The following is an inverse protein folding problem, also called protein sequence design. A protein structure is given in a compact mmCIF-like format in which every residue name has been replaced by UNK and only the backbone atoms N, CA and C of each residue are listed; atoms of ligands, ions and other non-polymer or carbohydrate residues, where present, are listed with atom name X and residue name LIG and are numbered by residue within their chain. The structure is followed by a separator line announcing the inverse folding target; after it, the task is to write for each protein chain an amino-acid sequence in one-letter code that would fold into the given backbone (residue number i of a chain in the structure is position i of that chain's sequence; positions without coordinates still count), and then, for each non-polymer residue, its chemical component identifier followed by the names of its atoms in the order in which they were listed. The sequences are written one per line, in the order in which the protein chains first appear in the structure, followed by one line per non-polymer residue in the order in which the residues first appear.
data_IF_066570116392
#
_entry.id   IF_066570116392
#
_cell.length_a   1.000
_cell.length_b   1.000
_cell.length_c   1.000
_cell.angle_alpha   90.00
_cell.angle_beta   90.00
_cell.angle_gamma   90.00
#
_symmetry.space_group_name_H-M   'P 1'
#
loop_
_entity.id
_entity.type
_entity.pdbx_description
1 polymer ?
#
# COMPACT_ATOMS: atom_id res chain seq x y z
N UNK A 1 5.04 -72.09 -50.82
CA UNK A 1 5.59 -71.45 -49.81
C UNK A 1 5.31 -69.84 -49.57
N UNK A 2 4.38 -69.44 -49.56
CA UNK A 2 3.83 -68.93 -48.09
C UNK A 2 4.30 -67.35 -47.73
N UNK A 3 3.87 -66.41 -48.20
CA UNK A 3 3.73 -65.14 -47.57
C UNK A 3 2.06 -64.97 -46.77
N UNK A 4 2.13 -64.54 -45.37
CA UNK A 4 1.16 -64.31 -44.86
C UNK A 4 1.88 -63.11 -43.51
N UNK A 5 1.25 -61.88 -43.85
CA UNK A 5 0.29 -61.51 -43.30
C UNK A 5 0.35 -61.39 -41.98
N UNK A 6 0.55 -59.78 -41.24
CA UNK A 6 -0.52 -59.06 -39.88
C UNK A 6 0.59 -59.62 -38.90
N UNK A 7 0.99 -59.15 -38.08
CA UNK A 7 -0.09 -58.31 -36.65
C UNK A 7 0.68 -56.83 -36.37
N UNK A 8 -0.37 -56.09 -36.70
CA UNK A 8 0.25 -54.54 -36.05
C UNK A 8 -0.70 -54.08 -34.85
N UNK A 9 -1.36 -54.66 -33.48
CA UNK A 9 -1.55 -54.65 -32.58
C UNK A 9 -1.33 -53.90 -31.38
N UNK A 10 -1.81 -52.76 -31.21
CA UNK A 10 -1.27 -52.17 -30.06
C UNK A 10 -1.45 -50.51 -29.82
N UNK A 11 -2.13 -50.05 -29.12
CA UNK A 11 -3.31 -48.99 -28.91
C UNK A 11 -4.47 -47.92 -29.43
N UNK A 12 -5.56 -48.30 -28.88
CA UNK A 12 -6.82 -47.60 -29.45
C UNK A 12 -7.14 -47.05 -28.28
N UNK A 13 -7.43 -47.91 -26.91
CA UNK A 13 -7.99 -48.05 -25.81
C UNK A 13 -7.89 -46.49 -25.03
N UNK A 14 -6.81 -45.69 -24.94
CA UNK A 14 -6.45 -44.42 -24.24
C UNK A 14 -7.48 -43.07 -24.90
N UNK A 15 -7.74 -43.58 -26.43
CA UNK A 15 -8.18 -42.34 -27.00
C UNK A 15 -10.15 -42.18 -27.02
N UNK A 16 -10.69 -43.41 -27.35
CA UNK A 16 -12.24 -43.92 -26.75
C UNK A 16 -12.50 -43.54 -25.10
N UNK A 17 -11.75 -43.58 -24.22
CA UNK A 17 -12.34 -43.13 -22.85
C UNK A 17 -12.76 -41.70 -22.77
N UNK A 18 -11.50 -41.32 -23.54
CA UNK A 18 -11.20 -39.50 -23.32
C UNK A 18 -12.78 -39.11 -24.13
N UNK A 19 -13.16 -39.27 -25.24
CA UNK A 19 -14.43 -38.93 -26.34
C UNK A 19 -15.58 -40.15 -25.74
N UNK A 20 -15.91 -40.38 -24.60
CA UNK A 20 -16.71 -41.22 -23.44
C UNK A 20 -16.83 -39.96 -22.47
N UNK A 21 -16.18 -39.85 -21.97
CA UNK A 21 -15.90 -38.64 -20.86
C UNK A 21 -16.50 -37.33 -21.74
N UNK A 22 -15.90 -36.74 -22.55
CA UNK A 22 -16.69 -35.10 -23.19
C UNK A 22 -18.05 -35.49 -23.50
N UNK A 23 -18.46 -36.85 -23.88
CA UNK A 23 -19.67 -36.96 -24.26
C UNK A 23 -20.85 -36.74 -23.08
N UNK A 24 -20.36 -37.44 -21.81
CA UNK A 24 -21.01 -37.29 -20.34
C UNK A 24 -20.84 -35.50 -20.68
N UNK A 25 -19.89 -34.99 -20.05
CA UNK A 25 -19.66 -33.80 -19.88
C UNK A 25 -21.09 -32.63 -20.62
N UNK A 26 -20.65 -33.09 -21.96
CA UNK A 26 -21.94 -32.12 -22.43
C UNK A 26 -23.53 -32.37 -22.15
N UNK A 27 -23.59 -34.09 -22.24
CA UNK A 27 -25.27 -34.15 -21.74
C UNK A 27 -25.44 -33.40 -20.19
N UNK A 28 -24.92 -33.49 -19.26
CA UNK A 28 -24.85 -32.87 -17.88
C UNK A 28 -25.01 -31.52 -18.02
N UNK A 29 -24.15 -30.97 -18.02
CA UNK A 29 -23.68 -29.47 -18.04
C UNK A 29 -24.52 -28.72 -19.24
N UNK A 30 -24.95 -29.24 -20.66
CA UNK A 30 -26.07 -28.32 -22.39
C UNK A 30 -24.98 -26.99 -21.87
N UNK A 31 -23.71 -26.49 -22.20
CA UNK A 31 -23.13 -25.40 -22.46
C UNK A 31 -23.94 -24.62 -23.56
N UNK A 32 -24.54 -23.55 -23.44
CA UNK A 32 -24.99 -22.60 -24.54
C UNK A 32 -23.64 -22.20 -25.16
N UNK A 33 -22.92 -22.52 -25.16
CA UNK A 33 -21.31 -21.02 -25.73
C UNK A 33 -20.51 -21.98 -25.71
N UNK A 34 -19.16 -21.85 -26.63
CA UNK A 34 -17.83 -22.64 -27.07
C UNK A 34 -17.01 -22.26 -25.42
N UNK A 35 -17.18 -21.24 -25.38
CA UNK A 35 -16.42 -20.74 -24.04
C UNK A 35 -16.85 -21.47 -22.98
N UNK A 36 -18.12 -21.67 -22.86
CA UNK A 36 -18.66 -22.41 -21.90
C UNK A 36 -18.23 -24.09 -21.90
N UNK A 37 -18.38 -24.26 -23.04
CA UNK A 37 -17.94 -25.35 -22.99
C UNK A 37 -16.50 -26.15 -22.50
N UNK A 38 -15.48 -25.31 -22.90
CA UNK A 38 -13.90 -24.95 -22.92
C UNK A 38 -13.78 -24.89 -20.87
N UNK A 39 -14.37 -23.35 -20.60
CA UNK A 39 -14.67 -23.91 -19.61
C UNK A 39 -14.88 -24.70 -18.25
N UNK A 40 -15.95 -25.59 -18.84
CA UNK A 40 -16.37 -27.05 -18.20
C UNK A 40 -14.83 -27.79 -18.19
N UNK A 41 -14.70 -28.44 -19.67
CA UNK A 41 -13.89 -29.11 -19.81
C UNK A 41 -12.53 -29.13 -18.90
N UNK A 42 -11.99 -27.88 -19.18
CA UNK A 42 -10.92 -27.11 -18.07
C UNK A 42 -11.02 -27.63 -15.88
N UNK A 43 -12.22 -27.48 -15.95
CA UNK A 43 -13.06 -27.29 -14.56
C UNK A 43 -12.69 -28.63 -14.26
N UNK A 44 -13.19 -29.23 -14.92
CA UNK A 44 -13.29 -30.77 -14.60
C UNK A 44 -11.95 -31.50 -15.03
N UNK A 45 -10.98 -31.31 -15.73
CA UNK A 45 -9.75 -31.36 -15.56
C UNK A 45 -9.06 -31.44 -14.88
N UNK A 46 -9.09 -30.53 -13.83
CA UNK A 46 -8.49 -29.70 -13.62
C UNK A 46 -8.96 -30.71 -12.07
N UNK A 47 -9.94 -30.55 -11.87
CA UNK A 47 -10.60 -31.15 -10.37
C UNK A 47 -10.15 -32.63 -10.21
N UNK A 48 -10.30 -33.64 -11.44
CA UNK A 48 -9.60 -34.86 -11.90
C UNK A 48 -7.98 -35.13 -11.29
N UNK A 49 -7.50 -33.99 -12.10
CA UNK A 49 -5.94 -34.00 -11.76
C UNK A 49 -5.58 -33.63 -10.20
N UNK A 50 -6.66 -32.57 -9.95
CA UNK A 50 -6.51 -32.62 -8.22
C UNK A 50 -6.85 -33.87 -7.21
N UNK A 51 -7.99 -34.24 -7.56
CA UNK A 51 -8.17 -35.09 -7.11
C UNK A 51 -8.12 -36.68 -6.97
N UNK A 52 -7.09 -36.98 -8.74
CA UNK A 52 -5.89 -38.28 -8.95
C UNK A 52 -4.63 -37.68 -7.58
N UNK A 53 -4.01 -36.49 -7.19
CA UNK A 53 -3.04 -36.45 -6.62
C UNK A 53 -3.32 -36.61 -5.35
N UNK A 54 -4.34 -35.97 -4.86
CA UNK A 54 -5.02 -35.92 -3.36
C UNK A 54 -5.89 -36.99 -3.22
N UNK A 55 -5.20 -38.30 -3.46
CA UNK A 55 -5.79 -39.44 -2.59
C UNK A 55 -6.47 -39.71 -1.50
N UNK A 56 -6.35 -38.95 -0.59
CA UNK A 56 -6.46 -39.10 1.26
C UNK A 56 -7.93 -37.79 1.22
N UNK A 57 -8.84 -37.12 0.57
CA UNK A 57 -9.54 -36.44 0.72
C UNK A 57 -11.06 -36.29 0.09
N UNK A 58 -11.04 -38.04 -0.87
CA UNK A 58 -11.77 -38.13 -1.70
C UNK A 58 -12.97 -39.32 -0.56
N UNK A 59 -14.06 -38.17 0.55
CA UNK A 59 -14.75 -39.08 0.89
C UNK A 59 -15.76 -39.18 -0.09
N UNK A 60 -16.93 -40.58 0.35
CA UNK A 60 -17.91 -41.18 -0.66
C UNK A 60 -19.03 -40.04 -0.91
N UNK A 61 -18.83 -38.93 -0.52
CA UNK A 61 -19.70 -37.70 -0.95
C UNK A 61 -18.44 -36.68 -1.95
N UNK A 62 -18.77 -36.68 -3.06
CA UNK A 62 -18.24 -35.55 -4.22
C UNK A 62 -18.53 -34.20 -3.22
N UNK A 63 -19.57 -33.97 -3.15
CA UNK A 63 -19.69 -32.38 -3.15
C UNK A 63 -18.55 -32.15 -1.67
N UNK A 64 -18.60 -32.54 -0.55
CA UNK A 64 -18.09 -32.32 0.60
C UNK A 64 -16.52 -32.63 0.32
N UNK A 65 -16.01 -33.47 -1.14
CA UNK A 65 -14.52 -33.65 -1.28
C UNK A 65 -14.21 -32.33 -2.31
N UNK A 66 -15.27 -31.88 -3.05
CA UNK A 66 -14.77 -30.14 -3.93
C UNK A 66 -14.93 -28.88 -2.69
N UNK A 67 -15.77 -29.21 -1.78
CA UNK A 67 -15.27 -28.29 -1.13
C UNK A 67 -14.49 -28.27 0.04
N UNK A 68 -13.46 -28.99 0.17
CA UNK A 68 -12.31 -29.27 0.46
C UNK A 68 -11.48 -29.24 0.04
N UNK A 69 -11.30 -29.31 -1.36
CA UNK A 69 -10.15 -28.79 -2.16
C UNK A 69 -10.39 -27.26 -2.42
N UNK A 70 -11.63 -26.54 -2.59
CA UNK A 70 -11.76 -25.33 -2.60
C UNK A 70 -10.91 -24.28 -1.26
N UNK A 71 -11.08 -25.08 -0.02
CA UNK A 71 -10.83 -24.84 1.31
C UNK A 71 -9.22 -24.93 1.34
N UNK A 72 -8.88 -26.04 0.63
CA UNK A 72 -7.25 -25.71 0.21
C UNK A 72 -6.86 -25.14 -0.64
N UNK A 73 -7.45 -24.41 -2.01
CA UNK A 73 -7.12 -23.03 -2.17
C UNK A 73 -7.36 -21.89 -1.79
N UNK A 74 -8.23 -21.94 -1.04
CA UNK A 74 -8.47 -20.74 -0.28
C UNK A 74 -6.94 -20.29 0.64
N UNK A 75 -6.66 -21.70 1.23
CA UNK A 75 -5.78 -21.37 2.61
C UNK A 75 -4.82 -21.25 1.80
N UNK A 76 -4.03 -21.49 0.13
CA UNK A 76 -3.11 -21.42 -0.11
C UNK A 76 -3.45 -19.85 -1.00
N UNK A 77 -4.81 -19.17 -1.47
CA UNK A 77 -4.84 -17.52 -1.74
C UNK A 77 -4.46 -16.80 -0.71
N UNK A 78 -4.80 -17.21 0.50
CA UNK A 78 -4.91 -16.17 1.84
C UNK A 78 -3.55 -16.52 2.12
N UNK A 79 -2.87 -17.52 2.29
CA UNK A 79 -1.09 -17.16 2.50
C UNK A 79 -0.68 -16.41 1.47
N UNK A 80 -0.91 -16.62 0.23
CA UNK A 80 0.09 -15.79 -0.66
C UNK A 80 -0.44 -14.34 -0.84
N UNK A 81 -2.04 -14.07 -0.77
CA UNK A 81 -2.14 -12.81 -0.63
C UNK A 81 -1.92 -12.41 0.70
N UNK A 82 -1.90 -12.65 1.85
CA UNK A 82 -1.06 -12.28 2.82
C UNK A 82 0.31 -11.65 2.87
N UNK A 83 0.65 -12.31 2.34
CA UNK A 83 2.17 -12.07 2.12
C UNK A 83 2.65 -10.96 1.25
N UNK A 84 1.79 -10.56 0.28
CA UNK A 84 1.92 -9.44 -0.70
C UNK A 84 1.56 -8.32 -0.21
N UNK A 85 0.30 -8.33 0.85
CA UNK A 85 -0.55 -7.28 1.05
C UNK A 85 0.24 -6.02 2.36
N UNK A 86 1.05 -7.41 3.31
CA UNK A 86 1.72 -7.60 3.82
C UNK A 86 3.26 -6.99 3.96
N UNK A 87 3.65 -6.59 2.95
CA UNK A 87 4.79 -6.41 2.56
C UNK A 87 5.27 -5.36 2.80
N UNK A 88 6.02 -4.49 3.45
CA UNK A 88 6.25 -3.29 3.52
C UNK A 88 6.48 -2.22 2.84
N UNK A 89 6.47 -2.26 1.61
CA UNK A 89 6.66 -1.60 0.45
C UNK A 89 4.80 -1.33 -0.03
N UNK A 90 4.77 -2.29 0.17
CA UNK A 90 3.36 -2.53 -0.40
C UNK A 90 1.75 -1.58 0.66
N UNK A 91 2.60 -1.92 2.06
CA UNK A 91 1.63 -1.33 3.34
C UNK A 91 1.87 0.23 2.85
N UNK A 92 3.39 0.59 2.92
CA UNK A 92 3.58 2.34 2.93
C UNK A 92 2.96 2.81 1.68
N UNK A 93 2.75 2.11 0.49
CA UNK A 93 1.90 2.79 -0.53
C UNK A 93 0.40 2.89 -0.46
N UNK A 94 0.41 1.96 0.29
CA UNK A 94 -1.48 1.62 0.36
C UNK A 94 -1.53 2.56 1.89
N UNK A 95 -0.71 2.73 2.63
CA UNK A 95 -0.80 3.69 3.41
C UNK A 95 -1.38 5.03 3.23
N UNK A 96 -0.45 5.42 2.15
CA UNK A 96 -0.27 6.53 1.37
C UNK A 96 -2.00 7.21 0.64
N UNK A 97 -1.92 6.69 -0.41
CA UNK A 97 -3.13 6.60 -1.01
C UNK A 97 -4.41 5.78 -0.09
N UNK A 98 -4.50 5.24 0.84
CA UNK A 98 -5.67 5.28 1.80
C UNK A 98 -5.58 6.47 2.80
N UNK A 99 -4.64 7.00 3.21
CA UNK A 99 -4.50 8.06 3.46
C UNK A 99 -5.05 9.18 2.76
N UNK A 100 -4.70 9.42 1.74
CA UNK A 100 -5.23 10.69 0.90
C UNK A 100 -6.93 10.46 0.32
N UNK A 101 -6.70 9.01 0.20
CA UNK A 101 -8.35 8.71 -0.04
C UNK A 101 -9.31 9.26 0.70
N UNK A 102 -8.77 8.86 2.35
CA UNK A 102 -9.43 9.24 2.94
C UNK A 102 -9.64 10.84 3.60
N UNK A 103 -8.73 11.75 3.04
CA UNK A 103 -8.89 13.01 3.33
C UNK A 103 -9.94 14.10 1.94
N UNK A 104 -9.79 12.98 0.66
CA UNK A 104 -10.63 13.45 0.02
C UNK A 104 -12.50 12.90 0.14
N UNK A 105 -12.27 12.13 0.31
CA UNK A 105 -14.01 11.21 0.80
C UNK A 105 -13.86 12.12 1.85
N UNK A 106 -13.01 12.46 2.73
CA UNK A 106 -13.80 12.80 3.98
C UNK A 106 -14.15 14.82 4.12
N UNK A 107 -14.04 15.07 3.05
CA UNK A 107 -13.74 16.71 2.86
C UNK A 107 -15.18 16.80 1.98
N UNK A 108 -16.05 17.92 2.48
CA UNK A 108 -17.00 18.47 1.04
C UNK A 108 -15.89 19.78 0.21
N UNK A 109 -15.77 18.92 -0.69
CA UNK A 109 -14.78 19.85 -1.94
C UNK A 109 -15.67 20.43 -2.90
N UNK A 110 -15.87 22.05 -2.93
CA UNK A 110 -16.27 22.96 -3.64
C UNK A 110 -16.14 23.76 -4.14
N UNK A 111 -16.01 25.16 -4.29
CA UNK A 111 -15.32 26.32 -5.39
C UNK A 111 -14.50 26.51 -4.37
N UNK A 112 -14.63 26.86 -2.63
CA UNK A 112 -13.76 27.34 -1.84
C UNK A 112 -12.48 26.52 -1.38
N UNK A 113 -12.76 25.30 -1.12
CA UNK A 113 -12.19 23.99 -1.08
C UNK A 113 -11.52 23.15 -1.92
N UNK A 114 -10.56 23.15 -1.90
CA UNK A 114 -9.37 22.50 -3.21
C UNK A 114 -8.36 21.73 -2.63
N UNK A 115 -8.19 20.56 -3.15
CA UNK A 115 -6.88 19.62 -2.37
C UNK A 115 -5.93 19.67 -3.83
N UNK A 116 -4.75 19.96 -3.62
CA UNK A 116 -3.59 19.95 -4.52
C UNK A 116 -2.71 18.63 -4.06
N UNK A 117 -2.30 17.99 -4.50
CA UNK A 117 -1.41 16.73 -4.39
C UNK A 117 0.07 17.11 -5.16
N UNK A 118 1.06 17.03 -4.23
CA UNK A 118 2.05 17.11 -4.65
C UNK A 118 3.41 15.65 -4.32
N UNK A 119 3.34 15.19 -5.29
CA UNK A 119 3.88 13.65 -4.90
C UNK A 119 5.63 14.08 -4.91
N UNK A 120 6.00 14.04 -3.87
CA UNK A 120 7.60 14.25 -3.76
C UNK A 120 7.92 13.17 -2.22
N UNK A 121 9.23 12.33 -2.60
CA UNK A 121 9.25 11.62 -1.41
C UNK A 121 10.16 12.52 -0.57
N UNK A 122 10.13 11.82 0.74
CA UNK A 122 10.94 12.55 2.19
C UNK A 122 12.57 12.66 1.61
N UNK A 123 13.62 11.76 1.08
CA UNK A 123 14.61 12.02 0.90
C UNK A 123 14.55 12.58 -0.51
N UNK A 124 13.98 13.31 -1.24
CA UNK A 124 14.39 14.19 -2.64
C UNK A 124 13.76 15.34 -2.07
N UNK A 125 12.51 15.73 -0.59
CA UNK A 125 12.13 17.00 -0.39
C UNK A 125 12.93 17.55 0.51
N UNK A 126 13.97 16.60 1.44
CA UNK A 126 15.34 17.00 1.80
C UNK A 126 15.98 17.62 0.86
N UNK A 127 16.71 16.67 0.22
CA UNK A 127 17.55 17.10 -1.08
C UNK A 127 17.52 18.15 -1.62
N UNK A 128 16.20 18.46 -2.15
CA UNK A 128 15.84 19.98 -2.57
C UNK A 128 16.40 20.58 -1.48
N UNK A 129 15.74 21.44 -0.57
CA UNK A 129 15.30 22.05 0.31
C UNK A 129 16.92 22.26 1.35
N UNK A 130 18.07 21.56 1.41
CA UNK A 130 18.98 21.74 1.12
C UNK A 130 19.91 21.97 0.35
N UNK A 131 19.76 21.75 -0.59
CA UNK A 131 20.83 23.09 -1.69
C UNK A 131 20.77 24.32 -1.78
N UNK A 132 19.41 24.66 -1.15
CA UNK A 132 18.61 26.21 -1.72
C UNK A 132 18.93 26.51 -0.05
N UNK A 133 19.38 26.05 0.91
CA UNK A 133 19.73 26.73 2.34
C UNK A 133 20.34 27.67 2.20
N UNK A 134 20.07 28.80 3.62
CA UNK A 134 20.82 29.94 3.99
C UNK A 134 20.29 31.25 3.01
N UNK A 135 20.70 32.03 2.49
CA UNK A 135 20.60 33.19 1.90
C UNK A 135 19.74 32.76 0.28
N UNK A 136 19.78 31.72 -0.34
CA UNK A 136 18.54 31.13 -1.21
C UNK A 136 17.82 30.31 -1.12
N UNK A 137 17.04 30.47 0.09
CA UNK A 137 15.93 29.61 0.52
C UNK A 137 14.42 29.61 -0.37
N UNK A 138 14.25 30.94 -0.59
CA UNK A 138 13.15 31.47 -1.27
C UNK A 138 13.34 31.49 -2.95
N UNK A 139 14.55 30.43 -3.46
CA UNK A 139 15.09 30.30 -4.53
C UNK A 139 14.81 28.90 -4.46
N UNK A 140 14.28 28.05 -3.87
CA UNK A 140 14.12 26.68 -3.96
C UNK A 140 12.70 26.21 -4.87
N UNK A 141 12.94 25.01 -5.47
CA UNK A 141 11.46 25.00 -6.51
C UNK A 141 10.02 24.58 -5.74
N UNK A 142 10.34 24.43 -4.38
CA UNK A 142 9.10 23.90 -3.60
C UNK A 142 8.63 25.62 -3.10
N UNK A 143 9.45 26.83 -2.59
CA UNK A 143 9.16 27.91 -2.79
C UNK A 143 8.29 28.42 -3.38
N UNK A 144 9.07 27.98 -4.56
CA UNK A 144 8.81 29.12 -6.14
C UNK A 144 7.30 28.57 -6.63
N UNK A 145 6.56 27.27 -6.41
CA UNK A 145 5.52 26.17 -6.57
C UNK A 145 4.37 26.49 -5.06
N UNK A 146 5.18 26.88 -3.97
CA UNK A 146 3.99 27.47 -2.54
C UNK A 146 3.95 29.06 -2.46
N UNK A 147 4.94 29.66 -2.90
CA UNK A 147 4.70 31.25 -2.78
C UNK A 147 4.39 31.45 -3.83
N UNK A 148 5.68 31.81 -5.43
CA UNK A 148 5.75 32.82 -5.78
C UNK A 148 4.72 32.00 -7.01
N UNK A 149 4.05 30.50 -7.91
CA UNK A 149 3.42 30.61 -8.39
C UNK A 149 1.61 30.96 -7.75
N UNK A 150 1.14 31.28 -6.72
CA UNK A 150 0.55 31.00 -5.88
C UNK A 150 0.27 31.93 -5.08
N UNK A 151 1.19 32.31 -4.06
CA UNK A 151 0.42 33.34 -2.77
C UNK A 151 0.91 34.77 -3.15
N UNK A 152 2.29 34.68 -4.16
CA UNK A 152 2.75 35.86 -4.99
C UNK A 152 2.13 36.38 -5.65
N UNK A 153 1.50 35.61 -6.78
CA UNK A 153 0.70 35.21 -7.90
C UNK A 153 -0.84 36.27 -7.65
N UNK A 154 -0.64 37.43 -8.89
CA UNK A 154 -2.22 38.49 -8.55
C UNK A 154 -2.93 37.35 -9.69
N UNK A 155 -3.87 36.55 -9.01
CA UNK A 155 -4.82 36.04 -8.81
C UNK A 155 -4.77 34.31 -8.83
N UNK A 156 -3.76 34.38 -8.26
CA UNK A 156 -3.30 32.66 -7.55
C UNK A 156 -4.20 32.64 -6.32
N UNK A 157 -3.76 31.52 -6.15
CA UNK A 157 -5.24 30.64 -4.83
C UNK A 157 -3.82 30.10 -3.43
N UNK A 158 -4.18 31.05 -2.92
CA UNK A 158 -3.13 30.84 -1.27
C UNK A 158 -3.49 29.40 -0.80
N UNK A 159 -2.10 28.49 -0.73
CA UNK A 159 -2.97 27.42 0.61
C UNK A 159 -3.10 27.55 1.67
N UNK A 160 -4.13 27.31 1.66
CA UNK A 160 -4.77 27.85 3.56
C UNK A 160 -3.61 26.79 4.55
N UNK A 161 -3.17 25.36 4.13
CA UNK A 161 -2.38 24.42 5.08
C UNK A 161 -1.52 23.86 4.27
N UNK A 162 -0.83 22.76 4.87
CA UNK A 162 0.07 22.27 4.58
C UNK A 162 0.43 20.41 4.63
N UNK A 163 -0.04 19.61 4.23
CA UNK A 163 -0.05 18.46 5.00
C UNK A 163 0.75 17.62 4.35
N UNK A 164 2.25 17.14 4.87
CA UNK A 164 3.16 16.52 4.98
C UNK A 164 2.89 14.58 5.39
N UNK A 165 2.45 13.82 4.66
CA UNK A 165 2.31 12.26 4.69
C UNK A 165 4.09 12.14 5.13
N UNK A 166 4.82 12.23 5.94
CA UNK A 166 6.03 11.90 6.46
C UNK A 166 5.92 11.66 7.65
N UNK A 167 6.76 10.90 8.81
CA UNK A 167 7.27 10.94 9.59
C UNK A 167 8.30 11.09 9.97
N UNK A 168 8.24 12.14 11.28
CA UNK A 168 9.79 12.82 11.59
C UNK A 168 10.05 12.65 12.76
N UNK A 169 11.20 12.60 13.03
CA UNK A 169 12.14 11.48 14.15
C UNK A 169 13.44 13.31 14.78
N UNK A 170 13.58 13.49 16.00
CA UNK A 170 14.71 14.18 16.27
C UNK A 170 16.73 13.75 15.49
N UNK A 171 16.61 13.29 14.25
CA UNK A 171 17.44 13.29 13.63
C UNK A 171 17.96 14.61 12.86
N UNK A 172 19.33 14.46 12.91
CA UNK A 172 19.82 16.12 12.08
C UNK A 172 19.01 16.05 10.89
N UNK A 173 19.01 15.11 9.91
CA UNK A 173 18.16 15.93 8.44
C UNK A 173 16.51 15.76 8.63
N UNK A 174 15.65 15.23 9.56
CA UNK A 174 14.21 15.98 10.30
C UNK A 174 14.52 17.04 10.98
N UNK A 175 15.56 17.24 11.47
CA UNK A 175 15.22 18.76 12.16
C UNK A 175 15.93 19.68 11.28
N UNK A 176 16.64 19.46 9.97
CA UNK A 176 16.78 20.43 9.17
C UNK A 176 15.83 20.42 8.31
N UNK A 177 15.34 19.51 7.80
CA UNK A 177 14.30 19.22 6.95
C UNK A 177 12.44 20.39 7.71
N UNK A 178 12.18 19.62 8.71
CA UNK A 178 11.55 21.10 9.18
C UNK A 178 12.03 22.11 9.52
N UNK A 179 13.11 22.39 9.70
CA UNK A 179 13.36 24.23 9.91
C UNK A 179 13.58 24.73 8.72
N UNK A 180 14.18 23.84 7.69
CA UNK A 180 13.95 24.68 6.68
C UNK A 180 12.21 24.95 5.84
N UNK A 181 11.40 24.21 6.19
CA UNK A 181 10.22 24.15 5.71
C UNK A 181 9.14 24.93 6.81
N UNK A 182 9.30 25.08 7.98
CA UNK A 182 9.06 26.22 8.39
C UNK A 182 8.88 27.64 8.28
N UNK A 183 10.62 27.83 7.51
CA UNK A 183 10.56 29.28 7.13
C UNK A 183 9.66 29.08 5.46
N UNK A 184 9.41 28.15 4.91
CA UNK A 184 8.85 28.42 4.12
C UNK A 184 7.14 28.56 4.30
N UNK A 185 6.72 27.80 5.56
CA UNK A 185 5.76 27.93 6.12
C UNK A 185 5.03 29.15 6.74
N UNK A 186 6.04 29.97 7.38
CA UNK A 186 5.75 31.81 7.97
C UNK A 186 6.33 32.28 6.63
N UNK A 187 7.05 32.18 5.33
CA UNK A 187 6.46 33.11 4.60
C UNK A 187 4.93 32.93 3.81
N UNK A 188 4.26 31.90 3.52
CA UNK A 188 3.18 32.29 2.64
C UNK A 188 2.05 32.01 3.69
N UNK A 189 2.22 31.50 5.31
CA UNK A 189 0.88 31.88 6.27
C UNK A 189 0.21 30.84 6.39
N UNK A 190 1.06 29.47 5.45
CA UNK A 190 0.38 28.23 5.64
C UNK A 190 1.01 26.81 7.02
N UNK A 191 0.36 27.11 7.68
CA UNK A 191 1.06 25.75 8.94
C UNK A 191 1.20 24.62 7.90
N UNK A 192 2.09 23.88 8.35
CA UNK A 192 2.58 22.78 7.89
C UNK A 192 1.62 21.28 8.95
N UNK A 193 1.44 20.43 8.51
CA UNK A 193 0.95 19.21 9.32
C UNK A 193 2.22 18.02 9.39
N UNK A 194 2.36 17.30 9.92
CA UNK A 194 2.68 15.80 9.70
C UNK A 194 2.86 14.87 10.71
N UNK A 195 3.29 14.06 10.91
CA UNK A 195 3.21 13.29 11.58
C UNK A 195 4.82 12.86 12.66
N UNK A 196 4.43 12.50 13.70
CA UNK A 196 6.01 12.68 14.62
C UNK A 196 5.97 11.21 14.31
N UNK A 197 7.36 10.57 14.33
CA UNK A 197 7.70 8.71 14.53
C UNK A 197 7.98 8.59 16.12
N UNK A 198 7.26 7.27 16.31
CA UNK A 198 7.53 7.07 17.54
C UNK A 198 8.86 6.65 18.46
N UNK A 199 10.15 7.43 17.20
CA UNK A 199 11.18 7.52 17.49
C UNK A 199 11.65 8.85 18.38
N UNK A 200 10.82 9.60 18.46
CA UNK A 200 10.64 10.99 18.87
C UNK A 200 10.76 10.55 20.33
N UNK A 201 9.96 9.88 20.17
CA UNK A 201 9.70 9.89 21.95
C UNK A 201 10.92 8.23 22.78
N UNK A 202 12.12 8.40 21.89
CA UNK A 202 12.76 7.03 21.85
C UNK A 202 12.15 5.74 22.13
N UNK A 203 10.96 5.56 21.06
CA UNK A 203 10.57 4.65 21.33
C UNK A 203 10.16 3.96 20.00
N UNK A 204 10.51 2.43 19.58
CA UNK A 204 10.49 1.50 18.65
C UNK A 204 9.33 1.49 18.46
N UNK A 205 7.81 1.79 19.06
CA UNK A 205 6.40 1.51 18.70
C UNK A 205 5.73 2.41 19.56
N UNK A 206 4.83 3.26 18.73
CA UNK A 206 3.52 4.10 19.87
C UNK A 206 2.92 2.83 20.61
N UNK A 207 2.65 1.88 21.00
CA UNK A 207 2.14 0.70 21.92
C UNK A 207 3.25 1.27 22.89
N UNK A 208 4.18 1.57 23.06
CA UNK A 208 5.15 1.99 24.42
C UNK A 208 4.91 3.18 24.71
N UNK A 209 4.30 4.10 24.21
CA UNK A 209 3.48 5.36 24.81
C UNK A 209 3.70 5.34 26.28
N UNK A 210 2.91 4.60 26.90
CA UNK A 210 2.37 4.22 28.66
C UNK A 210 3.45 3.85 29.29
N UNK A 211 5.07 3.52 29.06
CA UNK A 211 5.88 2.96 29.95
C UNK A 211 6.51 4.26 30.53
N UNK A 212 6.69 5.30 29.61
CA UNK A 212 7.62 6.51 30.11
C UNK A 212 6.71 7.14 31.28
N UNK A 213 7.23 6.96 32.55
CA UNK A 213 6.61 7.92 34.02
C UNK A 213 6.27 9.58 33.41
N UNK A 214 7.90 9.97 33.06
CA UNK A 214 7.61 11.31 32.16
C UNK A 214 8.57 11.56 30.76
N UNK A 215 7.14 12.17 29.81
CA UNK A 215 8.00 12.19 28.62
C UNK A 215 8.58 13.68 28.48
N UNK A 216 8.56 14.50 29.26
CA UNK A 216 9.33 15.76 29.50
C UNK A 216 10.50 15.25 29.16
N UNK A 217 11.45 14.33 30.22
CA UNK A 217 12.78 14.00 30.38
C UNK A 217 13.32 13.49 29.38
N UNK A 218 12.94 13.18 28.72
CA UNK A 218 13.25 12.58 27.34
C UNK A 218 13.99 13.61 26.48
N UNK A 219 13.25 14.55 26.12
CA UNK A 219 13.60 15.86 25.45
C UNK A 219 14.89 16.73 26.28
N UNK A 220 14.83 16.32 27.35
CA UNK A 220 16.31 16.89 27.85
C UNK A 220 17.49 16.80 27.83
N UNK A 221 17.59 15.32 27.07
CA UNK A 221 19.15 14.57 26.64
C UNK A 221 20.17 15.42 25.44
N UNK A 222 20.96 15.14 25.45
CA UNK A 222 21.71 16.12 24.62
C UNK A 222 21.96 15.85 23.16
N UNK A 223 20.60 14.43 22.74
CA UNK A 223 20.59 13.67 21.55
C UNK A 223 19.44 15.06 20.78
N UNK A 224 18.55 15.51 22.02
CA UNK A 224 17.62 16.46 21.57
C UNK A 224 17.80 17.79 20.99
N UNK A 225 19.26 18.43 21.10
CA UNK A 225 19.67 19.47 21.43
C UNK A 225 19.47 20.37 20.16
N UNK A 226 19.34 19.63 18.95
CA UNK A 226 18.89 20.21 17.60
C UNK A 226 17.13 20.40 17.54
N UNK A 227 16.19 19.74 18.08
CA UNK A 227 15.33 19.23 18.46
C UNK A 227 13.98 20.64 19.22
N UNK A 228 15.17 20.96 20.53
CA UNK A 228 15.10 22.04 21.16
C UNK A 228 14.60 23.05 20.69
N UNK A 229 16.09 23.51 20.09
CA UNK A 229 16.63 24.36 18.81
C UNK A 229 15.58 24.62 17.99
N UNK A 230 14.83 23.41 17.43
CA UNK A 230 13.51 23.89 16.23
C UNK A 230 12.87 24.41 17.09
N UNK A 231 12.26 24.10 18.03
CA UNK A 231 11.16 24.33 18.96
C UNK A 231 11.20 25.65 19.81
N UNK A 232 12.34 26.12 19.87
CA UNK A 232 12.41 27.33 20.62
C UNK A 232 12.81 28.62 18.88
N UNK A 233 12.93 28.40 18.23
CA UNK A 233 12.77 28.85 16.46
C UNK A 233 11.31 29.63 16.56
N UNK A 234 10.94 31.14 16.15
CA UNK A 234 9.84 31.65 16.16
C UNK A 234 9.04 31.20 14.32
N UNK A 235 9.94 30.42 14.01
CA UNK A 235 9.14 29.80 12.64
C UNK A 235 8.50 28.30 12.81
N UNK A 236 9.03 28.09 14.04
CA UNK A 236 8.27 26.39 14.51
C UNK A 236 6.58 26.62 15.06
N UNK A 237 6.23 27.93 15.45
CA UNK A 237 4.70 27.72 14.97
C UNK A 237 4.12 27.61 14.06
N UNK A 238 4.33 27.39 13.12
CA UNK A 238 3.88 27.02 12.04
C UNK A 238 3.78 25.14 11.40
N UNK A 239 4.53 24.73 12.95
CA UNK A 239 4.90 23.24 12.47
C UNK A 239 3.74 22.60 13.25
N UNK A 240 3.02 21.46 12.96
CA UNK A 240 2.20 20.66 13.28
C UNK A 240 2.31 19.05 13.68
N UNK A 241 3.10 18.49 14.57
CA UNK A 241 3.11 17.05 14.65
C UNK A 241 2.22 16.20 15.01
N UNK A 242 1.48 15.22 14.39
CA UNK A 242 0.71 14.56 15.02
C UNK A 242 1.05 13.55 15.43
N UNK A 243 0.07 12.72 16.73
CA UNK A 243 1.07 11.27 16.99
C UNK A 243 -0.64 10.81 17.67
N UNK A 244 -0.70 9.62 17.40
CA UNK A 244 -0.39 8.34 17.00
C UNK A 244 -1.32 8.54 15.31
N UNK A 245 -0.82 6.99 14.49
CA UNK A 245 -1.85 7.06 13.30
C UNK A 245 -2.99 6.79 13.60
N UNK A 246 -3.69 6.97 13.05
CA UNK A 246 -5.38 6.16 12.90
C UNK A 246 -5.23 4.75 11.95
N UNK A 247 -6.33 4.41 12.10
CA UNK A 247 -6.19 2.79 11.48
C UNK A 247 -7.17 2.92 10.03
N UNK A 248 -6.33 2.65 9.15
CA UNK A 248 -6.98 3.14 7.89
C UNK A 248 -7.76 2.24 7.08
N UNK A 249 -7.54 0.85 7.49
CA UNK A 249 -9.19 0.55 7.23
C UNK A 249 -9.30 -1.43 8.17
N UNK A 250 -10.47 -2.12 8.00
CA UNK A 250 -10.58 -3.59 8.58
C UNK A 250 -9.60 -4.40 7.98
N UNK A 251 -9.55 -5.10 8.50
CA UNK A 251 -8.79 -6.72 8.09
C UNK A 251 -9.74 -7.06 6.72
N UNK A 252 -9.76 -7.86 6.38
CA UNK A 252 -10.85 -8.36 5.13
C UNK A 252 -11.57 -9.83 6.03
#
# INVERSE_FOLDING_TARGET
MTELMRDNQGQPAATEQASEFASLLLQEFKPKTERAREAVETAVRTLAEQALAQTDLVSNDAIKSIESIIAAIDAKLTAQVNQVIHHPEFQKLESAWRGLHYLVNNTESDEQLKIRVLNISKPELHKTLKKFKGTAWDQSPLFKKMYEEEYGQFGGEPYGCLVGDYYFDQSPPDVELLGELSKVCAAMHSPFIAAASPTVMGMGSWQELSNPRDLTKIFTTPEYAGWRSLRESEDARYIGLTMPRFLARLPY
#
